data_IF_107188075618
#
_entry.id   IF_107188075618
#
_cell.length_a   1.000
_cell.length_b   1.000
_cell.length_c   1.000
_cell.angle_alpha   90.00
_cell.angle_beta   90.00
_cell.angle_gamma   90.00
#
_symmetry.space_group_name_H-M   'P 1'
#
loop_
_entity.id
_entity.type
_entity.pdbx_description
1 polymer ?
#
# COMPACT_ATOMS: atom_id res chain seq x y z
N UNK A 1 -13.81 -29.72 45.34
CA UNK A 1 -15.15 -30.15 44.53
C UNK A 1 -15.49 -28.67 43.52
N UNK A 2 -15.35 -28.89 42.32
CA UNK A 2 -15.33 -27.67 41.40
C UNK A 2 -16.66 -27.35 41.44
N UNK A 3 -17.58 -26.07 40.96
CA UNK A 3 -19.02 -26.28 40.73
C UNK A 3 -19.12 -26.45 39.13
N UNK A 4 -19.95 -27.39 39.02
CA UNK A 4 -20.14 -28.00 37.49
C UNK A 4 -21.23 -27.05 36.63
N UNK A 5 -21.25 -25.69 36.91
CA UNK A 5 -22.37 -24.82 36.71
C UNK A 5 -21.55 -23.50 36.04
N UNK A 6 -20.33 -23.03 36.08
CA UNK A 6 -19.94 -22.26 35.34
C UNK A 6 -19.29 -22.07 33.45
N UNK A 7 -20.18 -22.13 32.77
CA UNK A 7 -20.03 -21.63 31.55
C UNK A 7 -18.66 -20.53 31.50
N UNK A 8 -17.78 -21.19 31.26
CA UNK A 8 -16.37 -20.35 30.55
C UNK A 8 -16.15 -20.15 29.09
N UNK A 9 -16.46 -18.65 28.30
CA UNK A 9 -16.58 -19.05 27.67
C UNK A 9 -15.04 -18.45 26.41
N UNK A 10 -14.06 -18.61 26.21
CA UNK A 10 -12.74 -18.10 26.06
C UNK A 10 -13.26 -17.29 24.38
N UNK A 11 -13.22 -15.68 24.62
CA UNK A 11 -13.48 -15.22 23.34
C UNK A 11 -12.11 -14.40 22.96
N UNK A 12 -11.50 -14.33 21.71
CA UNK A 12 -10.48 -13.43 21.43
C UNK A 12 -11.09 -12.15 21.64
N UNK A 13 -10.08 -10.74 21.48
CA UNK A 13 -10.53 -9.79 21.83
C UNK A 13 -11.15 -8.99 20.94
N UNK A 14 -11.53 -10.18 19.58
CA UNK A 14 -12.18 -9.66 18.29
C UNK A 14 -13.33 -9.90 18.77
N UNK A 15 -13.45 -11.63 18.92
CA UNK A 15 -14.96 -11.90 19.60
C UNK A 15 -15.90 -11.44 20.52
N UNK A 16 -14.51 -10.84 21.38
CA UNK A 16 -15.34 -10.36 22.61
C UNK A 16 -15.96 -8.73 21.96
N UNK A 17 -15.14 -8.32 21.08
CA UNK A 17 -15.62 -6.77 20.71
C UNK A 17 -17.02 -7.13 19.69
N UNK A 18 -17.20 -8.02 18.97
CA UNK A 18 -18.26 -8.79 17.83
C UNK A 18 -19.24 -9.19 18.40
N UNK A 19 -19.22 -9.75 19.98
CA UNK A 19 -20.46 -9.84 20.88
C UNK A 19 -20.23 -9.00 21.89
N UNK A 20 -20.53 -7.90 22.01
CA UNK A 20 -19.97 -6.43 22.31
C UNK A 20 -20.90 -5.57 21.40
N UNK A 21 -21.13 -5.82 20.34
CA UNK A 21 -21.42 -5.15 19.29
C UNK A 21 -22.55 -5.81 18.21
N UNK A 22 -23.07 -6.94 19.21
CA UNK A 22 -24.22 -7.59 18.49
C UNK A 22 -23.98 -7.98 16.78
N UNK A 23 -22.51 -8.71 16.96
CA UNK A 23 -21.97 -8.68 15.38
C UNK A 23 -21.47 -10.53 15.47
N UNK A 24 -21.64 -11.33 14.08
CA UNK A 24 -20.71 -11.84 13.53
C UNK A 24 -18.97 -12.19 13.29
N UNK A 25 -18.02 -12.06 13.31
CA UNK A 25 -16.71 -12.37 12.52
C UNK A 25 -16.88 -13.48 12.17
N UNK A 26 -16.30 -14.06 10.33
CA UNK A 26 -15.52 -15.08 10.26
C UNK A 26 -14.40 -14.56 10.39
N UNK A 27 -13.08 -15.92 10.48
CA UNK A 27 -11.84 -15.86 10.76
C UNK A 27 -10.96 -15.17 9.03
N UNK A 28 -11.76 -15.22 8.50
CA UNK A 28 -11.27 -14.82 7.02
C UNK A 28 -11.87 -13.24 6.85
N UNK A 29 -12.96 -12.87 7.16
CA UNK A 29 -12.88 -10.98 7.60
C UNK A 29 -11.89 -10.32 8.32
N UNK A 30 -11.19 -11.25 9.45
CA UNK A 30 -10.57 -10.54 10.41
C UNK A 30 -9.40 -10.82 10.17
N UNK A 31 -8.62 -11.66 9.12
CA UNK A 31 -7.58 -11.55 8.06
C UNK A 31 -7.49 -11.09 7.07
N UNK A 32 -8.59 -10.77 6.14
CA UNK A 32 -8.60 -9.98 5.14
C UNK A 32 -8.51 -7.79 5.98
N UNK A 33 -9.28 -8.39 6.94
CA UNK A 33 -8.91 -6.73 7.52
C UNK A 33 -7.58 -6.17 8.14
N UNK A 34 -7.27 -7.26 8.69
CA UNK A 34 -5.64 -7.39 9.06
C UNK A 34 -4.82 -6.95 8.11
N UNK A 35 -5.00 -7.58 6.95
CA UNK A 35 -3.83 -7.76 5.63
C UNK A 35 -4.70 -6.11 4.93
N UNK A 36 -5.70 -5.66 4.97
CA UNK A 36 -5.89 -4.27 4.16
C UNK A 36 -5.46 -3.08 5.29
N UNK A 37 -5.74 -3.26 6.86
CA UNK A 37 -5.10 -2.38 7.77
C UNK A 37 -4.10 -2.44 7.44
N UNK A 38 -2.59 -3.21 7.07
CA UNK A 38 -1.53 -3.40 6.84
C UNK A 38 -0.96 -2.77 5.91
N UNK A 39 -2.30 -3.07 4.68
CA UNK A 39 -1.86 -2.35 3.37
C UNK A 39 -1.60 -0.12 4.07
N UNK A 40 -3.04 -0.05 4.33
CA UNK A 40 -3.37 1.10 4.44
C UNK A 40 -2.51 1.67 5.17
N UNK A 41 -1.79 1.10 6.48
CA UNK A 41 -0.57 1.33 7.38
C UNK A 41 0.59 1.93 6.27
N UNK A 42 1.03 0.74 5.25
CA UNK A 42 1.84 1.49 4.76
C UNK A 42 1.42 2.34 4.00
N UNK A 43 0.59 2.79 2.90
CA UNK A 43 -0.14 3.71 2.17
C UNK A 43 0.24 4.98 3.05
N UNK A 44 -0.45 5.46 4.14
CA UNK A 44 -0.63 6.16 5.36
C UNK A 44 0.70 7.26 5.62
N UNK A 45 1.85 5.56 5.66
CA UNK A 45 3.14 6.30 5.54
C UNK A 45 3.85 6.92 4.73
N UNK A 46 3.53 6.33 3.28
CA UNK A 46 4.12 6.85 2.17
C UNK A 46 3.47 8.33 2.01
N UNK A 47 2.33 8.68 1.91
CA UNK A 47 1.55 9.81 2.12
C UNK A 47 2.38 10.82 3.51
N UNK A 48 3.13 10.49 4.27
CA UNK A 48 2.97 11.15 5.53
C UNK A 48 4.94 11.48 5.03
N UNK A 49 5.39 10.84 4.39
CA UNK A 49 6.62 11.09 3.68
C UNK A 49 6.36 11.96 2.43
N UNK A 50 5.25 12.19 1.62
CA UNK A 50 4.96 13.05 0.96
C UNK A 50 4.45 14.36 1.05
N UNK A 51 3.52 14.56 2.64
CA UNK A 51 3.49 15.55 3.21
C UNK A 51 5.26 16.29 3.14
N UNK A 52 5.95 15.23 4.11
CA UNK A 52 7.43 15.46 4.51
C UNK A 52 7.90 16.99 3.46
N UNK A 53 8.22 16.19 2.20
CA UNK A 53 8.61 16.79 0.76
C UNK A 53 7.34 18.46 0.63
N UNK A 54 6.25 17.92 1.19
CA UNK A 54 5.54 19.67 0.57
C UNK A 54 6.15 20.49 1.65
N UNK A 55 6.31 20.07 2.85
CA UNK A 55 7.25 20.98 4.24
C UNK A 55 7.94 21.64 3.72
N UNK A 56 8.82 20.81 3.03
CA UNK A 56 10.30 21.69 2.74
C UNK A 56 10.50 22.03 1.01
N UNK A 57 9.40 21.70 0.28
CA UNK A 57 9.30 21.96 -1.14
C UNK A 57 9.59 23.69 -0.85
N UNK A 58 10.06 24.60 -1.70
CA UNK A 58 10.31 25.75 -1.48
C UNK A 58 9.10 26.22 -2.57
N UNK A 59 8.47 27.39 -2.28
CA UNK A 59 7.31 27.61 -2.86
C UNK A 59 6.82 29.33 -2.53
N UNK A 60 6.82 30.02 -3.69
CA UNK A 60 6.48 31.59 -2.77
C UNK A 60 4.41 31.94 -2.92
N UNK A 61 3.90 30.84 -3.10
CA UNK A 61 2.42 30.89 -2.90
C UNK A 61 1.98 30.18 -2.01
N UNK A 62 2.40 29.29 -0.72
CA UNK A 62 1.99 28.91 0.42
C UNK A 62 1.68 27.28 0.51
N UNK A 63 0.69 27.46 -1.19
CA UNK A 63 0.12 26.32 -1.35
C UNK A 63 0.57 24.88 -0.62
N UNK A 64 2.07 24.68 -1.04
CA UNK A 64 3.16 23.70 -0.52
C UNK A 64 2.70 23.42 1.07
N UNK A 65 3.26 24.48 1.97
CA UNK A 65 2.92 24.40 3.36
C UNK A 65 1.66 24.28 3.65
N UNK A 66 0.45 24.37 3.17
CA UNK A 66 -0.81 24.44 3.20
C UNK A 66 -1.00 22.39 3.20
N UNK A 67 -0.63 22.15 1.99
CA UNK A 67 -0.57 20.81 1.47
C UNK A 67 0.23 20.42 2.47
N UNK A 68 1.36 20.51 3.18
CA UNK A 68 1.97 19.63 4.04
C UNK A 68 1.35 19.40 5.00
N UNK A 69 0.17 20.03 5.84
CA UNK A 69 -0.22 20.22 6.57
C UNK A 69 -1.44 19.39 6.60
N UNK A 70 -2.44 19.55 5.43
CA UNK A 70 -3.61 18.88 5.39
C UNK A 70 -3.40 17.02 5.09
N UNK A 71 -2.12 17.22 4.18
CA UNK A 71 -1.77 15.92 3.72
C UNK A 71 -1.27 14.86 4.66
N UNK A 72 -0.10 15.65 5.89
CA UNK A 72 0.39 15.35 6.98
C UNK A 72 -0.55 15.03 8.14
N UNK A 73 -1.82 16.01 8.50
CA UNK A 73 -2.81 15.04 9.06
C UNK A 73 -3.58 13.89 9.00
N UNK A 74 -4.27 14.12 7.66
CA UNK A 74 -4.58 13.11 6.86
C UNK A 74 -4.06 11.85 6.86
N UNK A 75 -2.32 12.13 6.50
CA UNK A 75 -1.50 10.32 6.82
C UNK A 75 -1.23 10.02 8.10
N UNK A 76 -1.39 10.75 9.21
CA UNK A 76 -1.73 10.36 10.46
C UNK A 76 -2.79 10.06 10.92
N UNK A 77 -4.15 10.73 10.67
CA UNK A 77 -5.16 9.81 11.20
C UNK A 77 -5.53 8.45 10.30
N UNK A 78 -5.12 8.35 8.97
CA UNK A 78 -5.01 7.29 8.01
C UNK A 78 -4.42 5.83 8.65
N UNK A 79 -3.17 6.48 9.15
CA UNK A 79 -2.00 5.72 9.81
C UNK A 79 -2.86 5.16 11.39
N UNK A 80 -3.33 6.21 12.13
CA UNK A 80 -3.98 5.35 13.47
C UNK A 80 -5.24 4.36 13.14
N UNK A 81 -5.82 4.83 12.00
CA UNK A 81 -7.56 4.15 12.01
C UNK A 81 -6.64 2.54 11.01
N UNK A 82 -5.47 2.62 10.41
CA UNK A 82 -5.16 1.23 9.75
C UNK A 82 -4.56 0.20 10.69
N UNK A 83 -3.32 1.01 11.52
CA UNK A 83 -2.93 0.19 12.89
C UNK A 83 -4.11 -0.22 13.82
N UNK A 84 -5.21 0.54 13.91
CA UNK A 84 -6.29 -0.44 14.93
C UNK A 84 -6.69 -1.14 13.60
N UNK A 85 -7.40 -1.26 12.91
CA UNK A 85 -7.73 -2.61 11.81
C UNK A 85 -7.20 -3.69 11.46
N UNK A 86 -5.29 -3.35 11.58
CA UNK A 86 -4.11 -4.06 11.89
C UNK A 86 -4.41 -5.03 12.88
N UNK A 87 -4.90 -4.23 13.95
CA UNK A 87 -4.61 -5.44 15.31
C UNK A 87 -5.98 -5.81 15.46
N UNK A 88 -6.69 -5.10 15.53
CA UNK A 88 -8.53 -5.32 15.93
C UNK A 88 -9.11 -6.29 14.92
N UNK A 89 -8.70 -6.06 13.33
CA UNK A 89 -9.38 -7.02 12.50
C UNK A 89 -10.75 -6.63 12.19
N UNK A 90 -11.25 -5.45 12.42
CA UNK A 90 -12.42 -5.10 12.21
C UNK A 90 -12.19 -3.72 11.24
N UNK A 91 -12.56 -3.45 10.35
CA UNK A 91 -13.14 -1.99 9.81
C UNK A 91 -12.89 -1.08 10.43
N UNK A 92 -11.65 0.12 10.43
CA UNK A 92 -11.65 1.36 11.09
C UNK A 92 -11.37 2.29 10.07
N UNK A 93 -12.63 3.38 10.08
CA UNK A 93 -12.70 4.51 9.23
C UNK A 93 -11.55 5.87 9.56
N UNK A 94 -11.61 6.22 8.86
CA UNK A 94 -10.68 7.72 9.57
C UNK A 94 -11.44 8.82 9.73
N UNK A 95 -11.25 10.00 9.93
CA UNK A 95 -12.09 10.81 10.82
C UNK A 95 -11.59 12.04 9.97
N UNK A 96 -10.72 12.03 8.69
CA UNK A 96 -9.93 13.26 8.21
C UNK A 96 -10.46 14.28 7.27
N UNK A 97 -11.98 13.79 7.26
CA UNK A 97 -12.94 14.59 6.13
C UNK A 97 -13.18 15.78 6.53
N UNK A 98 -12.72 16.45 8.27
CA UNK A 98 -12.64 17.11 8.88
C UNK A 98 -11.56 18.76 8.34
N UNK A 99 -10.63 18.16 7.95
CA UNK A 99 -9.32 19.04 7.93
C UNK A 99 -9.59 19.87 6.04
N UNK A 100 -9.91 18.77 5.38
CA UNK A 100 -10.08 19.25 4.19
C UNK A 100 -10.99 20.19 4.08
N UNK A 101 -12.16 20.25 4.78
CA UNK A 101 -13.42 21.20 5.20
C UNK A 101 -12.78 21.99 5.33
N UNK A 102 -12.63 22.53 6.56
CA UNK A 102 -11.75 23.28 7.52
C UNK A 102 -10.87 24.35 6.86
N UNK A 103 -9.97 23.62 5.61
CA UNK A 103 -9.10 24.05 4.95
C UNK A 103 -9.85 24.90 3.68
N UNK A 104 -11.11 24.40 3.00
CA UNK A 104 -11.76 25.01 1.93
C UNK A 104 -12.33 26.00 2.49
N UNK A 105 -12.92 25.80 4.06
CA UNK A 105 -13.72 26.98 3.89
C UNK A 105 -12.45 28.31 4.40
N UNK A 106 -11.74 27.49 4.90
CA UNK A 106 -10.36 28.78 4.85
C UNK A 106 -9.82 29.53 3.94
N UNK A 107 -10.27 28.78 2.34
CA UNK A 107 -10.04 29.68 1.37
C UNK A 107 -11.39 30.05 0.97
N UNK A 108 -12.52 30.53 1.24
CA UNK A 108 -13.69 30.75 1.13
C UNK A 108 -14.65 30.17 0.47
N UNK A 109 -14.67 28.77 0.84
CA UNK A 109 -15.64 27.72 0.22
C UNK A 109 -16.39 27.27 1.20
N UNK A 110 -18.07 27.82 0.43
CA UNK A 110 -18.85 27.31 1.31
C UNK A 110 -18.88 25.87 1.77
N UNK A 111 -19.55 25.46 2.50
CA UNK A 111 -20.30 24.51 3.38
C UNK A 111 -20.32 22.86 2.24
N UNK A 112 -21.19 23.58 1.03
CA UNK A 112 -21.10 21.92 0.55
C UNK A 112 -19.73 22.11 -0.71
N UNK A 113 -19.68 22.96 -0.77
CA UNK A 113 -17.89 22.74 -1.57
C UNK A 113 -17.21 22.41 -0.95
N UNK A 114 -16.82 22.87 0.20
CA UNK A 114 -16.00 22.43 1.59
C UNK A 114 -15.72 20.55 1.73
N UNK A 115 -17.53 20.27 1.64
CA UNK A 115 -17.59 18.88 1.97
C UNK A 115 -17.10 17.88 1.04
N UNK A 116 -17.51 18.58 -0.38
CA UNK A 116 -17.12 17.71 -1.52
C UNK A 116 -15.11 17.91 -1.68
N UNK A 117 -15.32 19.12 -1.22
CA UNK A 117 -13.46 18.31 -1.32
C UNK A 117 -12.79 17.66 -0.52
N UNK A 118 -13.82 17.52 0.79
CA UNK A 118 -12.89 16.86 1.55
C UNK A 118 -13.29 15.10 1.39
N UNK A 119 -14.48 15.16 0.68
CA UNK A 119 -14.82 13.59 -0.03
C UNK A 119 -13.70 13.08 -0.88
N UNK A 120 -13.11 14.46 -1.65
CA UNK A 120 -12.40 14.67 -2.93
C UNK A 120 -11.09 14.06 -2.61
N UNK A 121 -10.37 14.89 -1.34
CA UNK A 121 -8.95 14.39 -1.17
C UNK A 121 -8.71 12.98 -0.55
N UNK A 122 -9.81 12.56 0.32
CA UNK A 122 -9.92 11.14 1.20
C UNK A 122 -9.29 10.10 -0.37
N UNK A 123 -10.06 10.20 -1.36
CA UNK A 123 -10.02 9.55 -2.60
C UNK A 123 -8.82 9.68 -3.01
N UNK A 124 -8.28 10.82 -3.62
CA UNK A 124 -7.80 11.74 -4.61
C UNK A 124 -5.78 11.63 -4.00
N UNK A 125 -5.63 11.74 -2.85
CA UNK A 125 -4.80 11.88 -2.31
C UNK A 125 -4.02 10.61 -2.01
N UNK A 126 -4.78 9.43 -1.89
CA UNK A 126 -3.67 8.09 -1.94
C UNK A 126 -3.36 8.01 -3.28
N UNK A 127 -4.10 8.12 -4.57
CA UNK A 127 -3.97 7.86 -5.41
C UNK A 127 -3.22 8.39 -6.60
N UNK A 128 -2.61 9.61 -6.31
CA UNK A 128 -1.45 10.57 -6.78
C UNK A 128 -0.06 10.08 -5.88
N UNK A 129 0.23 10.11 -4.70
CA UNK A 129 1.07 9.21 -4.58
C UNK A 129 1.39 7.97 -4.58
N UNK A 130 0.98 6.89 -4.98
CA UNK A 130 0.25 6.12 -5.20
C UNK A 130 0.74 5.78 -7.23
N UNK A 131 0.54 6.44 -7.46
CA UNK A 131 0.66 7.09 -9.01
C UNK A 131 2.30 7.51 -9.23
N UNK A 132 2.52 8.34 -8.28
CA UNK A 132 4.15 9.10 -8.63
C UNK A 132 4.71 7.62 -8.08
N UNK A 133 4.64 7.11 -7.28
CA UNK A 133 5.32 5.70 -7.38
C UNK A 133 5.55 4.88 -8.27
N UNK A 134 4.09 4.03 -8.89
CA UNK A 134 4.66 3.75 -9.54
C UNK A 134 4.74 4.42 -11.53
N UNK A 135 4.89 6.05 -11.24
CA UNK A 135 5.09 6.66 -12.42
C UNK A 135 7.09 6.31 -12.50
N UNK A 136 7.85 6.54 -11.31
CA UNK A 136 9.12 6.77 -10.80
C UNK A 136 9.61 5.34 -11.11
N UNK A 137 8.55 4.52 -10.81
CA UNK A 137 8.97 2.83 -11.48
C UNK A 137 9.05 2.56 -12.61
N UNK A 138 7.84 3.28 -13.44
CA UNK A 138 7.88 3.10 -14.78
C UNK A 138 9.48 3.43 -15.61
N UNK A 139 9.32 4.91 -14.87
CA UNK A 139 10.65 5.37 -15.56
C UNK A 139 12.14 4.68 -15.27
N UNK A 140 12.34 4.61 -14.18
CA UNK A 140 13.33 3.67 -13.81
C UNK A 140 13.61 2.21 -14.61
N UNK A 141 12.66 1.77 -14.96
CA UNK A 141 12.55 0.63 -16.23
C UNK A 141 13.35 1.37 -17.24
N UNK A 142 12.41 2.34 -18.10
CA UNK A 142 12.86 2.64 -19.26
C UNK A 142 14.40 3.45 -19.56
N UNK A 143 14.28 4.44 -18.44
CA UNK A 143 15.61 4.89 -18.43
C UNK A 143 16.57 3.93 -18.35
N UNK A 144 16.17 1.87 -18.04
CA UNK A 144 17.61 1.24 -17.74
C UNK A 144 18.17 1.03 -16.67
N UNK A 145 17.66 1.93 -15.51
CA UNK A 145 18.02 1.79 -14.21
C UNK A 145 17.87 0.76 -13.47
N UNK A 146 17.43 -0.31 -13.13
CA UNK A 146 17.12 -1.56 -13.04
C UNK A 146 18.03 -2.46 -12.94
N UNK A 147 18.42 -2.72 -11.39
CA UNK A 147 18.98 -3.62 -11.17
C UNK A 147 18.51 -5.36 -11.37
N UNK A 148 18.43 -6.20 -12.32
CA UNK A 148 18.00 -7.73 -12.38
C UNK A 148 18.29 -8.30 -11.20
N UNK A 149 19.64 -8.26 -11.02
CA UNK A 149 20.44 -8.55 -9.74
C UNK A 149 19.49 -8.86 -8.46
N UNK A 150 19.09 -7.98 -7.95
CA UNK A 150 18.40 -7.04 -6.90
C UNK A 150 16.72 -7.70 -7.24
N UNK A 151 16.17 -8.06 -8.53
CA UNK A 151 14.75 -8.44 -8.49
C UNK A 151 14.67 -9.88 -8.71
N UNK A 152 15.68 -10.72 -8.88
CA UNK A 152 15.78 -11.96 -8.88
C UNK A 152 16.13 -12.79 -7.78
N UNK A 153 17.17 -11.62 -6.89
CA UNK A 153 17.37 -12.49 -6.02
C UNK A 153 16.96 -11.42 -4.47
N UNK A 154 15.29 -11.66 -4.32
CA UNK A 154 14.72 -10.52 -3.99
C UNK A 154 15.31 -11.15 -2.21
N UNK A 155 15.61 -12.22 -1.33
CA UNK A 155 16.00 -12.65 -0.14
C UNK A 155 17.31 -12.33 -0.05
N UNK A 156 18.31 -12.28 -0.75
CA UNK A 156 19.55 -12.16 -1.46
C UNK A 156 20.12 -13.76 -0.78
N UNK A 157 19.45 -14.65 -0.99
CA UNK A 157 19.57 -16.14 -0.40
C UNK A 157 19.95 -16.80 -1.17
N UNK A 158 19.42 -16.52 -2.95
CA UNK A 158 20.30 -17.21 -4.09
C UNK A 158 21.42 -16.28 -5.12
N UNK A 159 21.87 -16.57 -5.89
CA UNK A 159 22.54 -16.09 -7.04
C UNK A 159 21.76 -15.44 -7.47
N UNK A 160 21.85 -13.84 -8.15
CA UNK A 160 20.86 -13.16 -9.09
C UNK A 160 21.77 -13.40 -10.26
N UNK A 161 21.66 -13.23 -11.58
CA UNK A 161 22.02 -13.23 -12.79
C UNK A 161 21.66 -14.25 -14.14
N UNK A 162 20.23 -14.78 -13.58
CA UNK A 162 19.78 -15.86 -14.43
C UNK A 162 19.21 -15.03 -15.98
N UNK A 163 18.50 -14.06 -15.85
CA UNK A 163 17.91 -13.50 -16.97
C UNK A 163 19.11 -12.88 -17.86
N UNK A 164 20.42 -12.28 -17.37
CA UNK A 164 21.33 -12.33 -18.26
C UNK A 164 22.18 -13.77 -18.59
N UNK A 165 22.43 -14.40 -17.53
CA UNK A 165 22.99 -15.79 -18.40
C UNK A 165 21.57 -17.13 -19.14
N UNK A 166 20.50 -16.36 -18.76
CA UNK A 166 20.07 -17.65 -19.67
C UNK A 166 18.78 -16.58 -20.53
N UNK A 167 18.24 -15.73 -20.73
CA UNK A 167 17.86 -15.18 -22.01
C UNK A 167 18.65 -13.88 -22.40
N UNK A 168 20.00 -13.51 -22.48
CA UNK A 168 20.34 -12.52 -22.92
C UNK A 168 21.38 -12.91 -24.11
N UNK A 169 21.14 -13.04 -25.28
CA UNK A 169 21.53 -13.35 -26.23
C UNK A 169 22.56 -15.11 -26.56
N UNK A 170 21.38 -15.70 -26.58
CA UNK A 170 21.41 -17.39 -26.49
C UNK A 170 21.46 -17.89 -27.97
N UNK A 171 22.22 -18.30 -28.23
CA UNK A 171 22.10 -19.32 -29.71
C UNK A 171 20.92 -19.92 -29.44
N UNK A 172 20.41 -19.73 -31.23
CA UNK A 172 19.24 -20.63 -31.90
C UNK A 172 18.49 -22.01 -30.96
N UNK A 173 20.45 -22.82 -31.07
CA UNK A 173 20.25 -24.24 -31.22
C UNK A 173 20.09 -24.46 -29.51
N UNK A 174 20.60 -23.71 -28.40
CA UNK A 174 20.68 -23.81 -27.55
C UNK A 174 18.93 -23.68 -26.84
N UNK A 175 18.30 -22.45 -27.42
CA UNK A 175 17.07 -22.96 -27.07
C UNK A 175 16.38 -23.42 -27.47
N UNK A 176 16.54 -24.16 -28.41
CA UNK A 176 15.56 -25.32 -29.16
C UNK A 176 16.02 -26.95 -27.96
N UNK A 177 17.31 -26.59 -28.03
CA UNK A 177 18.10 -27.67 -26.95
C UNK A 177 17.37 -27.76 -25.47
N UNK A 178 17.50 -26.22 -25.31
CA UNK A 178 16.27 -26.10 -23.88
C UNK A 178 14.83 -26.80 -23.66
N UNK A 179 14.17 -26.60 -25.12
CA UNK A 179 13.18 -27.10 -25.23
C UNK A 179 12.71 -28.43 -25.50
N UNK A 180 13.54 -29.42 -25.92
CA UNK A 180 13.95 -30.86 -25.76
C UNK A 180 14.27 -31.11 -24.52
N UNK A 181 15.19 -30.41 -23.80
CA UNK A 181 15.21 -30.69 -22.46
C UNK A 181 14.41 -30.77 -21.14
N UNK A 182 13.41 -30.42 -21.66
CA UNK A 182 12.78 -29.72 -20.59
C UNK A 182 10.90 -29.71 -21.44
N UNK A 183 10.29 -30.77 -20.85
CA UNK A 183 9.08 -31.49 -21.69
C UNK A 183 7.68 -30.37 -21.03
N UNK A 184 8.45 -29.60 -20.14
CA UNK A 184 7.11 -28.32 -19.52
C UNK A 184 7.75 -27.52 -20.02
N UNK A 185 8.40 -26.91 -20.66
CA UNK A 185 8.56 -25.75 -21.21
C UNK A 185 8.15 -25.76 -22.75
N UNK A 186 7.02 -24.68 -22.54
CA UNK A 186 6.36 -24.33 -24.57
C UNK A 186 6.75 -23.41 -25.45
N UNK A 187 7.79 -22.46 -25.03
CA UNK A 187 8.19 -21.59 -25.05
C UNK A 187 9.47 -21.35 -24.78
N UNK A 188 10.81 -21.05 -25.65
CA UNK A 188 12.39 -20.82 -25.34
C UNK A 188 12.13 -19.11 -25.94
N UNK A 189 12.71 -17.99 -25.74
CA UNK A 189 13.37 -16.71 -25.92
C UNK A 189 14.47 -16.77 -25.08
N UNK A 190 15.37 -15.26 -26.04
CA UNK A 190 16.47 -14.63 -25.94
C UNK A 190 16.39 -13.30 -26.25
N UNK A 191 16.61 -12.23 -25.46
CA UNK A 191 16.92 -11.20 -26.10
C UNK A 191 18.26 -10.75 -27.05
N UNK A 192 18.18 -9.87 -27.66
CA UNK A 192 19.26 -9.47 -28.70
C UNK A 192 20.78 -8.85 -27.34
N UNK A 193 20.12 -8.34 -27.03
CA UNK A 193 21.11 -7.66 -26.06
C UNK A 193 20.91 -6.79 -25.18
N UNK A 194 21.66 -6.28 -23.61
CA UNK A 194 20.54 -5.50 -22.32
C UNK A 194 20.42 -4.52 -23.41
#
# INVERSE_FOLDING_TARGET
>A
MANEDELRIALSPVQLAAVLSDESVTEGETLSNRLLGGLGLAGGVVELMGAGVLCYAPDPTFITKVGCVVVGTHSLDSIKAASNQMITGQPTTTDTYQSAVVLAQALGADGETAYNVGLTVDIAVPLVFAGAVGAARAASVRMGRVKLIEHESVSGKYPGGHTLARHINIAPEALIARLARRPRLIAASTFRSV
#
